data_IF_568566010776
#
_entry.id   IF_568566010776
#
_cell.length_a   1.000
_cell.length_b   1.000
_cell.length_c   1.000
_cell.angle_alpha   90.00
_cell.angle_beta   90.00
_cell.angle_gamma   90.00
#
_symmetry.space_group_name_H-M   'P 1'
#
loop_
_entity.id
_entity.type
_entity.pdbx_description
1 polymer ?
#
# COMPACT_ATOMS: atom_id res chain seq x y z
N UNK A 1 0.31 -0.05 -23.97
CA UNK A 1 -0.36 0.44 -22.21
C UNK A 1 0.09 1.87 -22.30
N UNK A 2 -0.48 2.59 -21.72
CA UNK A 2 0.32 3.54 -21.05
C UNK A 2 -0.39 4.53 -20.16
N UNK A 3 0.12 6.00 -20.53
CA UNK A 3 -1.67 6.78 -18.91
C UNK A 3 -1.61 5.72 -17.90
N UNK A 4 -0.74 5.41 -17.28
CA UNK A 4 -0.54 4.66 -15.58
C UNK A 4 0.59 5.60 -14.50
N UNK A 5 0.49 6.03 -13.68
CA UNK A 5 1.44 6.25 -12.91
C UNK A 5 1.36 5.06 -11.78
N UNK A 6 2.56 4.33 -11.60
CA UNK A 6 3.01 3.07 -10.57
C UNK A 6 2.71 3.94 -8.88
N UNK A 7 2.91 5.21 -8.77
CA UNK A 7 2.72 5.35 -7.38
C UNK A 7 1.46 5.28 -6.74
N UNK A 8 0.59 5.48 -7.74
CA UNK A 8 -0.98 5.12 -7.15
C UNK A 8 -1.43 3.52 -7.25
N UNK A 9 -1.58 3.55 -8.63
CA UNK A 9 -1.77 1.87 -9.17
C UNK A 9 -1.16 0.74 -7.92
N UNK A 10 -0.17 0.80 -7.87
CA UNK A 10 0.96 -0.32 -7.53
C UNK A 10 -0.06 -1.11 -6.14
N UNK A 11 -0.49 -0.02 -5.67
CA UNK A 11 -1.50 -0.47 -3.84
C UNK A 11 -2.32 -1.33 -4.24
N UNK A 12 -3.55 -1.31 -5.34
CA UNK A 12 -4.12 -2.44 -5.22
C UNK A 12 -5.15 -2.07 -6.81
N UNK A 13 -4.52 -1.32 -7.28
CA UNK A 13 -4.94 -1.44 -9.20
C UNK A 13 -4.52 -2.40 -9.52
N UNK A 14 -3.42 -2.54 -9.74
CA UNK A 14 -2.50 -3.99 -10.16
C UNK A 14 -2.15 -5.17 -9.64
N UNK A 15 -2.72 -5.36 -8.21
CA UNK A 15 -3.14 -6.53 -7.48
C UNK A 15 -4.63 -7.43 -7.76
N UNK A 16 -5.74 -6.07 -7.78
CA UNK A 16 -6.70 -5.79 -9.10
C UNK A 16 -6.92 -6.74 -10.21
N UNK A 17 -6.00 -6.20 -11.32
CA UNK A 17 -5.49 -6.69 -12.66
C UNK A 17 -5.04 -8.53 -12.51
N UNK A 18 -3.41 -8.92 -11.21
CA UNK A 18 -3.66 -9.97 -11.24
C UNK A 18 -4.77 -11.02 -10.61
N UNK A 19 -5.86 -10.41 -10.22
CA UNK A 19 -6.92 -11.08 -9.78
C UNK A 19 -7.85 -11.79 -10.81
N UNK A 20 -8.30 -10.59 -11.52
CA UNK A 20 -9.38 -10.39 -12.43
C UNK A 20 -8.82 -10.86 -13.60
N UNK A 21 -8.24 -9.67 -13.97
CA UNK A 21 -7.01 -10.05 -15.68
C UNK A 21 -5.91 -10.21 -15.80
N UNK A 22 -5.29 -11.21 -15.56
CA UNK A 22 -3.74 -11.49 -15.02
C UNK A 22 -3.82 -11.96 -16.45
N UNK A 23 -4.18 -12.20 -18.21
CA UNK A 23 -3.97 -11.70 -19.54
C UNK A 23 -3.71 -10.44 -19.83
N UNK A 24 -4.27 -9.76 -19.32
CA UNK A 24 -4.28 -8.20 -19.42
C UNK A 24 -2.73 -7.20 -19.01
N UNK A 25 -2.44 -8.29 -17.87
CA UNK A 25 -1.43 -7.51 -17.02
C UNK A 25 -0.27 -7.98 -17.15
N UNK A 26 0.18 -9.58 -17.69
CA UNK A 26 0.65 -10.78 -18.95
C UNK A 26 1.38 -9.67 -19.75
N UNK A 27 0.60 -8.67 -20.26
CA UNK A 27 0.86 -8.04 -21.49
C UNK A 27 1.27 -6.39 -21.27
N UNK A 28 0.89 -6.47 -19.84
CA UNK A 28 1.75 -5.14 -19.51
C UNK A 28 3.40 -5.34 -18.88
N UNK A 29 3.37 -6.70 -18.35
CA UNK A 29 4.71 -6.58 -17.98
C UNK A 29 5.91 -7.05 -19.32
N UNK A 30 5.05 -7.81 -20.33
CA UNK A 30 5.71 -7.72 -21.01
C UNK A 30 6.67 -6.45 -22.37
N UNK A 31 5.07 -5.45 -21.92
CA UNK A 31 5.38 -3.80 -22.09
C UNK A 31 6.23 -3.56 -21.24
N UNK A 32 6.61 -3.70 -20.00
CA UNK A 32 7.82 -2.87 -19.29
C UNK A 32 9.25 -3.54 -19.97
N UNK A 33 9.15 -5.05 -20.03
CA UNK A 33 10.68 -5.96 -20.54
C UNK A 33 10.81 -4.88 -22.02
N UNK A 34 10.06 -4.41 -22.75
CA UNK A 34 9.79 -4.01 -24.14
C UNK A 34 10.67 -2.34 -23.59
N UNK A 35 10.30 -1.43 -22.83
CA UNK A 35 10.50 -0.09 -22.11
C UNK A 35 11.81 -0.80 -21.98
N UNK A 36 12.42 -1.32 -20.90
CA UNK A 36 13.50 -1.23 -20.13
C UNK A 36 14.32 -1.85 -21.95
N UNK A 37 14.32 -2.98 -22.68
CA UNK A 37 15.36 -3.07 -23.59
C UNK A 37 15.83 -1.55 -24.45
N UNK A 38 14.30 -0.78 -24.82
CA UNK A 38 14.44 0.23 -25.57
C UNK A 38 15.39 1.68 -25.18
N UNK A 39 14.83 2.09 -22.94
CA UNK A 39 15.42 3.18 -22.81
C UNK A 39 16.31 2.67 -21.72
N UNK A 40 16.52 1.42 -21.11
CA UNK A 40 17.36 1.58 -19.99
C UNK A 40 16.61 1.59 -18.95
N UNK A 41 15.52 1.83 -18.58
CA UNK A 41 14.87 1.98 -17.44
C UNK A 41 13.20 1.29 -17.20
N UNK A 42 12.97 1.18 -16.07
CA UNK A 42 11.66 1.03 -16.06
C UNK A 42 10.81 2.55 -16.09
N UNK A 43 9.28 2.60 -16.66
CA UNK A 43 9.18 3.87 -16.12
C UNK A 43 8.21 3.74 -14.91
N UNK A 44 8.68 4.43 -14.22
CA UNK A 44 7.55 4.73 -12.61
C UNK A 44 5.93 5.42 -13.31
N UNK A 45 6.06 7.10 -14.21
CA UNK A 45 4.89 7.15 -14.74
C UNK A 45 5.23 7.21 -16.24
N UNK A 46 4.10 6.69 -17.02
CA UNK A 46 4.27 6.44 -18.62
C UNK A 46 2.69 7.01 -19.25
N UNK A 47 3.61 8.56 -19.67
CA UNK A 47 1.95 9.28 -20.10
C UNK A 47 2.60 9.74 -21.60
N UNK A 48 2.76 9.34 -22.91
CA UNK A 48 3.45 8.54 -22.90
C UNK A 48 5.08 8.69 -22.68
N UNK A 49 6.57 7.50 -22.46
CA UNK A 49 7.37 7.26 -22.27
C UNK A 49 8.02 7.69 -20.59
N UNK A 50 8.96 7.89 -20.23
CA UNK A 50 9.25 8.55 -19.22
C UNK A 50 8.95 9.93 -18.61
N UNK A 51 7.81 9.97 -17.67
CA UNK A 51 7.75 11.64 -17.49
C UNK A 51 8.40 11.62 -15.63
N UNK A 52 8.24 12.83 -15.66
CA UNK A 52 8.95 12.99 -13.75
C UNK A 52 7.47 13.21 -12.69
N UNK A 53 7.47 12.39 -12.47
CA UNK A 53 6.02 12.52 -11.70
C UNK A 53 5.41 11.53 -10.72
N UNK A 54 5.88 12.19 -9.28
CA UNK A 54 5.57 11.14 -8.15
C UNK A 54 7.44 10.53 -8.10
N UNK A 55 6.90 9.84 -6.68
CA UNK A 55 8.22 9.69 -6.14
C UNK A 55 7.89 7.77 -6.20
N UNK A 56 9.32 7.40 -5.37
CA UNK A 56 8.98 5.52 -5.27
C UNK A 56 9.79 5.12 -6.56
N UNK A 57 10.17 3.78 -6.99
CA UNK A 57 10.33 2.91 -7.75
C UNK A 57 9.65 1.84 -7.85
N UNK A 58 8.32 2.25 -7.99
CA UNK A 58 6.77 1.11 -7.37
C UNK A 58 7.10 0.33 -8.92
N UNK A 59 7.75 0.21 -10.11
CA UNK A 59 7.94 -0.96 -10.86
C UNK A 59 8.35 -2.11 -9.96
N UNK A 60 9.12 -2.19 -8.96
CA UNK A 60 9.69 -3.50 -8.38
C UNK A 60 8.28 -4.10 -7.75
N UNK A 61 7.46 -3.18 -7.23
CA UNK A 61 6.35 -3.77 -6.61
C UNK A 61 5.19 -4.48 -7.53
N UNK A 62 5.13 -3.50 -8.33
CA UNK A 62 4.38 -4.02 -10.00
C UNK A 62 4.53 -5.25 -10.26
N UNK A 63 6.41 -5.63 -10.44
CA UNK A 63 6.48 -6.58 -10.96
C UNK A 63 6.68 -7.89 -10.19
N UNK A 64 6.89 -7.76 -8.71
CA UNK A 64 7.14 -8.52 -8.08
C UNK A 64 5.51 -9.11 -7.45
N UNK A 65 4.34 -8.72 -7.64
CA UNK A 65 3.22 -9.09 -7.08
C UNK A 65 2.24 -10.25 -8.49
N UNK A 66 2.84 -9.65 -9.63
CA UNK A 66 3.03 -10.33 -10.75
C UNK A 66 3.15 -11.43 -10.97
N UNK A 67 4.82 -11.76 -10.32
CA UNK A 67 5.18 -12.75 -10.57
C UNK A 67 4.98 -13.66 -9.51
N UNK A 68 5.06 -13.41 -8.27
CA UNK A 68 4.52 -13.92 -6.92
C UNK A 68 3.26 -14.55 -7.11
N UNK A 69 2.24 -13.63 -7.46
CA UNK A 69 1.07 -14.68 -7.98
C UNK A 69 0.81 -15.13 -9.25
N UNK A 70 1.47 -15.68 -9.33
CA UNK A 70 1.81 -16.15 -10.85
C UNK A 70 1.99 -16.48 -11.83
N UNK A 71 1.81 -14.86 -12.74
CA UNK A 71 1.92 -14.36 -14.11
C UNK A 71 3.43 -14.87 -14.72
N UNK A 72 2.63 -15.61 -15.71
CA UNK A 72 4.41 -15.92 -16.46
C UNK A 72 4.18 -15.83 -17.95
N UNK A 73 5.17 -15.68 -18.38
CA UNK A 73 4.80 -16.04 -20.20
C UNK A 73 5.37 -14.42 -20.75
N UNK A 74 6.59 -14.21 -19.92
CA UNK A 74 7.36 -12.21 -20.12
C UNK A 74 8.61 -13.20 -19.70
N UNK A 75 9.78 -11.93 -20.01
CA UNK A 75 11.27 -12.19 -19.60
C UNK A 75 10.86 -11.49 -18.32
N UNK A 76 11.24 -12.14 -17.46
CA UNK A 76 11.75 -12.18 -15.53
C UNK A 76 13.10 -11.78 -15.45
N UNK A 77 13.89 -12.66 -16.24
CA UNK A 77 14.99 -12.27 -16.07
C UNK A 77 15.74 -11.07 -16.43
N UNK A 78 15.23 -10.49 -17.69
CA UNK A 78 15.17 -8.63 -17.98
C UNK A 78 14.22 -7.94 -17.03
N UNK A 79 13.25 -8.40 -16.29
CA UNK A 79 12.75 -7.24 -15.04
C UNK A 79 13.66 -7.51 -13.95
N UNK A 80 14.35 -8.50 -13.94
CA UNK A 80 14.85 -8.75 -12.44
C UNK A 80 16.50 -7.66 -12.73
N UNK A 81 16.95 -7.66 -13.88
CA UNK A 81 18.13 -6.75 -14.16
C UNK A 81 17.49 -5.12 -14.04
N UNK A 82 16.19 -5.46 -14.59
CA UNK A 82 15.89 -3.82 -14.73
C UNK A 82 15.12 -3.16 -13.37
N UNK A 83 14.75 -4.41 -12.53
CA UNK A 83 15.19 -3.46 -11.08
C UNK A 83 15.94 -3.29 -10.42
N UNK A 84 17.21 -4.18 -10.66
CA UNK A 84 18.52 -3.92 -9.88
C UNK A 84 19.40 -2.60 -10.24
N UNK A 85 19.52 -2.71 -11.75
CA UNK A 85 19.39 -1.33 -12.10
C UNK A 85 18.53 0.32 -11.86
N UNK A 86 17.83 0.50 -11.92
CA UNK A 86 16.61 1.21 -11.22
C UNK A 86 16.75 1.71 -9.66
N UNK A 87 17.14 0.66 -8.97
CA UNK A 87 17.02 0.88 -7.46
C UNK A 87 18.92 1.39 -7.58
N UNK A 88 19.64 1.22 -8.29
CA UNK A 88 20.89 2.16 -8.00
C UNK A 88 21.29 2.89 -9.09
N UNK A 89 20.49 3.54 -9.86
CA UNK A 89 20.65 4.69 -10.95
C UNK A 89 19.00 5.41 -10.63
N UNK A 90 19.16 6.73 -11.26
CA UNK A 90 18.17 7.67 -11.83
C UNK A 90 18.42 7.95 -13.40
N UNK A 91 17.50 7.96 -13.88
CA UNK A 91 17.68 8.61 -14.97
C UNK A 91 16.49 10.11 -15.54
N UNK A 92 18.01 11.16 -15.47
CA UNK A 92 17.67 12.45 -14.89
C UNK A 92 16.49 12.94 -16.06
N UNK A 93 15.65 14.22 -14.96
CA UNK A 93 14.44 14.54 -15.88
C UNK A 93 13.50 13.82 -16.26
N UNK A 94 12.97 12.78 -15.35
CA UNK A 94 11.96 11.01 -15.72
C UNK A 94 11.67 11.30 -13.54
N UNK A 95 11.17 10.68 -13.43
CA UNK A 95 10.80 9.37 -12.26
C UNK A 95 11.49 8.61 -12.41
N UNK A 96 12.10 7.71 -13.26
CA UNK A 96 12.57 6.05 -13.45
C UNK A 96 14.06 6.29 -12.71
N UNK A 97 13.78 5.03 -12.25
CA UNK A 97 15.04 4.62 -11.07
C UNK A 97 14.85 5.88 -9.95
N UNK A 98 15.76 5.47 -9.21
CA UNK A 98 15.91 6.43 -7.93
C UNK A 98 16.46 7.63 -7.81
N UNK A 99 16.09 8.98 -7.21
CA UNK A 99 16.17 10.21 -7.11
C UNK A 99 17.19 10.27 -5.93
N UNK A 100 18.22 10.54 -5.78
CA UNK A 100 18.70 10.16 -4.18
C UNK A 100 19.20 9.29 -3.87
N UNK A 101 19.73 8.17 -4.78
CA UNK A 101 20.10 6.90 -4.55
C UNK A 101 21.39 6.71 -4.12
N UNK A 102 22.17 7.61 -4.30
CA UNK A 102 23.61 8.06 -3.73
C UNK A 102 23.44 7.71 -1.80
N UNK A 103 22.52 8.35 -1.81
CA UNK A 103 22.13 9.44 -0.08
C UNK A 103 21.35 7.71 0.52
N UNK A 104 20.64 7.48 -0.25
CA UNK A 104 20.33 6.07 0.30
C UNK A 104 20.81 5.11 0.33
N UNK A 105 21.34 4.79 -0.40
CA UNK A 105 22.22 3.17 0.02
C UNK A 105 23.57 3.80 0.32
N UNK A 106 23.97 5.04 0.81
CA UNK A 106 24.75 5.24 1.52
C UNK A 106 24.84 5.45 3.26
N UNK A 107 23.54 5.98 3.40
CA UNK A 107 23.16 6.40 4.56
C UNK A 107 22.08 5.80 5.38
N UNK A 108 21.31 4.75 4.63
CA UNK A 108 19.71 4.28 4.84
C UNK A 108 18.28 5.00 4.75
N UNK A 109 18.75 6.03 4.22
CA UNK A 109 17.63 7.07 3.91
C UNK A 109 18.15 8.52 2.50
N UNK A 110 17.27 9.29 1.64
CA UNK A 110 17.40 10.04 1.38
C UNK A 110 17.47 11.18 2.36
N UNK A 111 18.39 12.08 2.67
CA UNK A 111 18.76 13.20 3.23
C UNK A 111 18.47 14.63 2.78
N UNK A 112 17.72 15.25 3.82
CA UNK A 112 16.66 16.50 3.53
C UNK A 112 17.78 17.54 3.16
N UNK A 113 18.84 17.81 3.28
CA UNK A 113 19.76 18.89 3.00
C UNK A 113 20.94 18.95 1.91
N UNK A 114 20.44 18.02 1.06
CA UNK A 114 20.88 17.55 -0.50
C UNK A 114 20.35 18.04 -1.82
N UNK A 115 19.30 19.46 -1.34
CA UNK A 115 18.60 19.53 -2.34
C UNK A 115 17.41 18.67 -3.51
N UNK A 116 17.20 17.32 -2.72
CA UNK A 116 16.37 16.42 -2.89
C UNK A 116 14.80 16.58 -1.86
N UNK A 117 14.05 17.05 -2.55
CA UNK A 117 12.45 17.23 -2.11
C UNK A 117 11.87 15.29 -1.44
N UNK A 118 10.62 15.44 -1.00
CA UNK A 118 10.30 14.12 -0.49
C UNK A 118 10.84 13.42 0.06
N UNK A 119 12.10 13.71 0.46
CA UNK A 119 13.42 12.87 1.11
C UNK A 119 12.44 11.73 1.99
N UNK A 120 11.56 12.13 2.99
CA UNK A 120 10.99 10.83 3.54
C UNK A 120 10.28 9.85 2.94
N UNK A 121 9.35 10.93 1.84
CA UNK A 121 8.58 9.29 0.97
C UNK A 121 9.33 9.01 0.00
N UNK A 122 10.36 9.59 -0.42
CA UNK A 122 11.33 8.55 -1.10
C UNK A 122 11.85 7.32 -0.21
N UNK A 123 12.57 7.25 0.95
CA UNK A 123 12.97 6.88 1.60
C UNK A 123 11.88 5.75 2.08
N UNK A 124 10.63 5.88 2.34
CA UNK A 124 9.61 4.92 3.10
C UNK A 124 9.56 4.18 1.52
N UNK A 125 9.25 4.75 0.31
CA UNK A 125 9.10 3.66 -0.87
C UNK A 125 9.85 3.13 -1.72
N UNK A 126 11.36 3.59 -1.11
CA UNK A 126 13.02 2.36 -1.30
C UNK A 126 13.07 1.92 -0.78
N UNK A 127 12.35 1.54 0.05
CA UNK A 127 12.56 0.38 1.35
C UNK A 127 11.55 -0.66 1.61
N UNK A 128 10.18 -0.31 0.79
CA UNK A 128 9.09 -0.88 -0.01
C UNK A 128 9.54 -1.81 -0.79
N UNK A 129 10.11 -1.09 -1.72
CA UNK A 129 10.04 -1.55 -2.85
C UNK A 129 11.95 -2.68 -2.86
N UNK A 130 12.73 -2.09 -2.29
CA UNK A 130 13.69 -3.18 -1.51
C UNK A 130 13.04 -4.30 -1.41
N UNK A 131 12.26 -4.36 -0.68
CA UNK A 131 11.48 -5.40 0.09
C UNK A 131 10.98 -6.31 -1.11
N UNK A 132 10.18 -5.76 -2.22
CA UNK A 132 9.76 -6.21 -3.32
C UNK A 132 10.74 -6.64 -4.12
N UNK A 133 11.99 -6.50 -4.64
CA UNK A 133 13.19 -7.22 -5.11
C UNK A 133 13.56 -8.50 -4.53
N UNK A 134 13.77 -7.91 -2.73
CA UNK A 134 14.28 -9.23 -2.11
C UNK A 134 13.01 -10.21 -2.17
N UNK A 135 12.08 -10.25 -2.30
CA UNK A 135 10.78 -11.14 -2.62
C UNK A 135 10.81 -11.65 -3.92
N UNK A 136 11.36 -11.01 -4.61
CA UNK A 136 10.91 -11.56 -6.17
C UNK A 136 12.51 -12.35 -6.15
N UNK A 137 13.23 -11.99 -5.91
CA UNK A 137 14.61 -12.83 -6.12
C UNK A 137 14.67 -14.11 -5.22
N UNK A 138 14.14 -13.82 -4.17
CA UNK A 138 14.22 -15.34 -3.42
C UNK A 138 12.72 -16.28 -3.98
N UNK A 139 11.87 -15.49 -5.07
CA UNK A 139 10.79 -16.58 -5.81
C UNK A 139 11.92 -16.99 -6.51
N UNK A 140 12.91 -16.33 -7.30
CA UNK A 140 13.12 -16.58 -8.38
C UNK A 140 14.32 -17.56 -8.62
N UNK A 141 14.95 -17.86 -7.15
CA UNK A 141 16.05 -18.48 -6.54
C UNK A 141 17.45 -17.77 -6.42
N UNK A 142 17.14 -16.97 -6.98
CA UNK A 142 18.86 -16.01 -6.65
C UNK A 142 19.09 -16.23 -5.69
N UNK A 143 20.94 -15.99 -5.38
CA UNK A 143 21.69 -16.31 -4.55
C UNK A 143 21.71 -15.28 -3.34
N UNK A 144 21.90 -15.63 -2.09
CA UNK A 144 21.39 -15.02 -0.78
C UNK A 144 22.77 -13.49 -1.06
N UNK A 145 23.72 -14.06 -1.75
CA UNK A 145 24.46 -12.97 -1.81
C UNK A 145 24.08 -11.69 -2.77
N UNK A 146 23.43 -11.67 -3.58
CA UNK A 146 22.49 -11.13 -4.58
C UNK A 146 21.66 -10.82 -3.70
N UNK A 147 20.80 -10.90 -3.35
CA UNK A 147 19.35 -10.77 -2.58
C UNK A 147 19.35 -9.69 -1.27
N UNK A 148 20.55 -10.09 -0.01
CA UNK A 148 20.43 -9.43 0.89
C UNK A 148 20.84 -7.91 1.57
N UNK A 149 21.32 -7.57 0.60
CA UNK A 149 21.42 -5.93 0.48
C UNK A 149 19.66 -5.19 0.50
N UNK A 150 19.08 -6.06 -0.50
CA UNK A 150 17.53 -5.66 -0.56
C UNK A 150 16.89 -5.62 0.59
N UNK A 151 17.28 -6.99 1.43
CA UNK A 151 16.60 -7.37 2.75
C UNK A 151 16.84 -6.27 3.78
N UNK A 152 18.34 -5.85 3.79
CA UNK A 152 18.73 -4.97 4.74
C UNK A 152 17.90 -3.91 4.65
N UNK A 153 17.50 -3.08 3.03
CA UNK A 153 17.32 -2.13 2.49
C UNK A 153 16.07 -1.68 2.85
N UNK A 154 14.83 -2.61 2.87
CA UNK A 154 13.81 -2.87 3.51
C UNK A 154 13.62 -2.60 5.03
N UNK A 155 14.80 -2.60 6.04
CA UNK A 155 14.44 -1.78 7.20
C UNK A 155 14.89 -0.54 7.32
N UNK A 156 15.23 0.11 6.23
CA UNK A 156 15.72 1.72 6.49
C UNK A 156 14.81 2.44 6.45
N UNK A 157 13.22 2.37 6.22
CA UNK A 157 12.21 3.11 6.91
C UNK A 157 12.73 3.35 8.51
N UNK A 158 13.57 2.49 9.31
CA UNK A 158 13.45 2.91 10.76
C UNK A 158 14.86 4.08 10.77
N UNK A 159 15.39 4.32 9.41
CA UNK A 159 16.07 5.60 10.09
C UNK A 159 15.60 6.55 9.73
N UNK A 160 14.27 7.03 9.38
CA UNK A 160 13.46 8.17 9.50
C UNK A 160 12.30 8.22 10.54
N UNK A 161 11.96 6.97 11.39
CA UNK A 161 11.40 7.25 12.16
C UNK A 161 12.28 8.10 13.72
N UNK A 162 11.00 9.00 13.79
CA UNK A 162 11.55 9.88 15.41
C UNK A 162 10.69 9.12 16.72
N UNK A 163 11.63 8.70 17.83
CA UNK A 163 11.28 7.82 18.84
C UNK A 163 10.11 8.33 19.62
N UNK A 164 10.31 9.73 19.46
CA UNK A 164 9.55 10.61 20.44
C UNK A 164 8.16 11.09 20.10
N UNK A 165 8.48 11.65 18.69
CA UNK A 165 7.27 12.00 18.42
C UNK A 165 6.20 10.75 17.61
N UNK A 166 6.57 9.45 17.63
CA UNK A 166 5.95 8.13 17.37
C UNK A 166 5.72 8.55 15.60
N UNK A 167 6.56 9.60 14.81
CA UNK A 167 6.28 9.68 13.66
C UNK A 167 7.64 9.71 12.76
N UNK A 168 7.35 9.54 11.22
CA UNK A 168 8.19 9.89 10.00
C UNK A 168 8.71 11.08 9.94
N UNK A 169 10.39 11.67 10.49
CA UNK A 169 10.68 12.93 9.84
C UNK A 169 12.21 12.61 9.30
N UNK A 170 12.48 13.60 8.72
CA UNK A 170 13.05 13.91 7.72
C UNK A 170 14.64 14.41 8.38
N UNK A 171 15.69 13.61 7.89
CA UNK A 171 16.98 13.87 8.31
C UNK A 171 18.21 14.48 7.58
N UNK A 172 18.89 15.36 7.95
CA UNK A 172 20.11 15.63 7.27
C UNK A 172 21.22 14.49 6.96
N UNK A 173 22.36 15.12 6.00
CA UNK A 173 23.23 14.11 5.85
C UNK A 173 24.66 13.15 7.15
N UNK A 174 24.40 14.13 8.53
CA UNK A 174 24.88 14.03 9.53
C UNK A 174 23.85 13.06 10.78
N UNK A 175 22.90 12.94 10.11
CA UNK A 175 21.71 11.79 10.77
C UNK A 175 20.82 13.14 11.87
N UNK A 176 20.82 13.98 11.90
CA UNK A 176 19.99 14.98 12.50
C UNK A 176 18.58 15.42 12.48
N UNK A 177 17.79 15.07 13.09
CA UNK A 177 16.33 15.13 12.64
C UNK A 177 16.05 16.86 12.62
N UNK A 178 15.04 17.15 11.38
CA UNK A 178 14.32 18.31 10.85
C UNK A 178 14.15 18.63 12.43
N UNK A 179 14.56 19.97 12.80
CA UNK A 179 14.13 20.46 14.10
C UNK A 179 12.85 21.56 14.06
N UNK A 180 12.86 21.94 12.68
CA UNK A 180 11.35 22.66 12.30
C UNK A 180 10.23 22.08 12.18
N UNK A 181 10.24 20.13 12.13
CA UNK A 181 9.40 19.73 11.52
C UNK A 181 7.78 19.99 12.47
N UNK A 182 6.64 20.01 11.34
CA UNK A 182 5.54 20.00 11.62
C UNK A 182 5.07 18.70 11.57
N UNK A 183 4.21 18.07 12.36
CA UNK A 183 3.57 16.61 11.58
C UNK A 183 2.27 16.54 10.48
N UNK A 184 1.85 18.13 10.54
CA UNK A 184 0.57 18.23 9.83
C UNK A 184 1.03 18.72 8.57
N UNK A 185 2.06 19.34 8.52
CA UNK A 185 2.60 20.27 7.15
C UNK A 185 2.55 19.42 6.48
N UNK A 186 1.87 20.10 5.02
CA UNK A 186 1.46 18.93 3.75
C UNK A 186 3.12 19.04 2.54
N UNK A 187 3.49 18.23 2.26
CA UNK A 187 4.66 18.49 1.38
C UNK A 187 5.67 18.57 1.86
N UNK A 188 6.80 19.25 1.54
CA UNK A 188 8.10 19.43 1.81
C UNK A 188 9.21 17.43 2.15
N UNK A 189 8.76 17.39 2.80
CA UNK A 189 9.59 15.86 3.94
C UNK A 189 8.83 14.70 2.85
N UNK A 190 7.44 15.47 2.62
CA UNK A 190 6.66 14.15 2.28
C UNK A 190 5.94 14.38 0.60
N UNK A 191 5.55 13.59 0.27
CA UNK A 191 4.68 13.53 -1.22
C UNK A 191 3.13 13.34 -1.11
N UNK A 192 2.73 14.53 -1.68
CA UNK A 192 1.16 14.95 -1.52
C UNK A 192 0.28 14.36 0.15
N UNK A 193 1.29 15.00 1.04
CA UNK A 193 0.56 14.10 2.20
C UNK A 193 1.41 14.91 3.33
N UNK A 194 1.35 14.25 4.72
CA UNK A 194 2.26 14.82 5.61
C UNK A 194 2.71 13.60 6.31
N UNK A 195 3.57 14.03 7.59
CA UNK A 195 3.66 12.83 8.40
C UNK A 195 2.56 11.31 9.26
N UNK A 196 1.41 12.42 9.40
CA UNK A 196 0.15 11.52 9.96
C UNK A 196 -0.16 10.46 8.63
N UNK A 197 -0.33 10.74 7.42
CA UNK A 197 -0.05 9.86 6.83
C UNK A 197 1.50 8.85 5.98
N UNK A 198 2.12 9.23 5.75
CA UNK A 198 3.37 8.86 5.51
C UNK A 198 3.73 7.59 6.41
N UNK A 199 3.69 7.80 7.48
CA UNK A 199 3.85 7.17 8.82
C UNK A 199 3.75 5.86 8.87
N UNK A 200 2.14 5.41 8.08
CA UNK A 200 1.95 4.37 8.32
C UNK A 200 2.14 3.46 6.60
N UNK A 201 2.95 4.42 5.73
CA UNK A 201 3.31 3.71 4.75
C UNK A 201 4.68 2.65 4.54
N UNK A 202 4.54 1.46 5.65
CA UNK A 202 5.84 0.43 5.89
C UNK A 202 4.79 -0.73 5.73
N UNK A 203 4.13 -0.84 4.23
CA UNK A 203 3.84 -2.40 3.88
C UNK A 203 3.91 -3.42 4.42
N UNK A 204 5.38 -3.60 4.05
CA UNK A 204 6.06 -4.77 3.96
C UNK A 204 6.32 -5.28 5.77
N UNK A 205 6.46 -4.28 6.33
CA UNK A 205 6.68 -4.50 7.85
C UNK A 205 5.65 -3.95 8.95
N UNK A 206 4.36 -4.12 9.06
CA UNK A 206 3.99 -3.75 9.60
C UNK A 206 3.96 -4.10 11.00
N UNK A 207 4.45 -5.02 11.61
CA UNK A 207 5.12 -5.16 12.70
C UNK A 207 5.88 -4.58 13.24
N UNK A 208 7.11 -4.57 12.71
CA UNK A 208 8.34 -3.87 12.66
C UNK A 208 7.79 -2.34 13.18
N UNK A 209 6.61 -1.31 12.50
CA UNK A 209 6.05 -0.22 12.69
C UNK A 209 5.87 -0.46 14.42
N UNK A 210 4.87 -1.07 14.58
CA UNK A 210 3.89 -1.33 15.37
C UNK A 210 4.92 -1.33 16.84
N UNK A 211 6.53 -2.45 16.51
CA UNK A 211 7.61 -2.62 17.21
C UNK A 211 8.16 -1.07 17.97
N UNK A 212 8.46 -0.51 16.62
CA UNK A 212 9.00 0.69 17.17
C UNK A 212 7.67 1.82 17.71
N UNK A 213 6.63 1.78 17.68
CA UNK A 213 5.63 2.81 17.94
C UNK A 213 5.53 2.61 19.68
N UNK A 214 6.33 1.02 20.36
CA UNK A 214 6.04 0.54 21.25
C UNK A 214 5.18 -0.34 22.21
N UNK A 215 5.00 -1.02 20.37
CA UNK A 215 3.40 -2.19 20.68
C UNK A 215 2.06 -1.69 20.08
N UNK A 216 1.04 -3.09 20.02
CA UNK A 216 -0.22 -3.00 19.72
C UNK A 216 -0.95 -2.04 20.00
N UNK A 217 -0.58 -1.18 21.33
CA UNK A 217 -1.62 -0.45 22.42
C UNK A 217 -1.58 1.09 21.51
N UNK A 218 0.08 1.21 21.95
CA UNK A 218 0.65 2.60 21.50
C UNK A 218 0.77 2.35 20.11
N UNK A 219 0.49 1.41 18.80
CA UNK A 219 0.43 2.00 17.25
C UNK A 219 -1.29 1.94 17.06
N UNK A 220 -2.03 1.43 18.23
CA UNK A 220 -3.53 1.31 18.05
C UNK A 220 -4.17 2.77 18.56
N UNK A 221 -3.50 3.57 19.34
CA UNK A 221 -3.12 4.97 19.61
C UNK A 221 -3.37 5.53 18.58
N UNK A 222 -1.93 5.90 17.94
CA UNK A 222 -2.01 6.39 16.77
C UNK A 222 -2.56 6.18 15.63
N UNK A 223 -2.79 5.45 15.41
CA UNK A 223 -3.91 5.41 14.50
C UNK A 223 -5.03 5.64 14.80
N UNK A 224 -5.80 5.59 15.77
CA UNK A 224 -7.01 6.08 16.07
C UNK A 224 -6.60 7.81 16.40
N UNK A 225 -5.35 8.38 16.33
CA UNK A 225 -5.93 10.15 16.36
C UNK A 225 -5.61 10.37 14.88
N UNK A 226 -5.03 9.46 13.93
CA UNK A 226 -5.17 10.34 12.61
C UNK A 226 -6.72 10.27 12.41
N UNK A 227 -7.40 9.92 12.73
CA UNK A 227 -9.36 10.45 12.66
C UNK A 227 -9.70 11.61 13.59
N UNK A 228 -9.09 12.14 14.82
CA UNK A 228 -9.10 13.39 15.47
C UNK A 228 -8.35 14.42 15.74
N UNK A 229 -7.46 14.54 14.64
CA UNK A 229 -6.52 15.58 14.69
C UNK A 229 -6.79 16.45 13.41
N UNK A 230 -7.14 17.49 13.72
CA UNK A 230 -7.78 18.25 12.98
C UNK A 230 -6.85 18.62 11.86
N UNK A 231 -7.06 18.82 10.34
CA UNK A 231 -6.54 19.37 9.02
C UNK A 231 -5.72 20.60 9.65
N UNK A 232 -4.72 20.98 8.91
CA UNK A 232 -4.21 22.50 8.72
C UNK A 232 -4.81 23.32 7.69
N UNK A 233 -5.04 24.33 7.58
CA UNK A 233 -5.93 25.22 6.97
C UNK A 233 -4.91 25.97 6.07
N UNK A 234 -4.72 24.65 4.93
CA UNK A 234 -3.44 25.67 4.06
C UNK A 234 -1.95 25.81 4.57
N UNK A 235 -1.52 26.15 2.72
CA UNK A 235 -0.28 25.66 3.19
C UNK A 235 0.81 27.19 3.35
N UNK A 236 1.46 27.02 4.49
CA UNK A 236 1.98 28.46 4.19
C UNK A 236 3.25 29.27 2.55
N UNK A 237 3.35 27.73 1.87
CA UNK A 237 3.81 28.49 0.77
C UNK A 237 3.02 28.43 -0.98
N UNK A 238 2.38 27.78 -0.20
CA UNK A 238 1.03 27.17 -1.58
C UNK A 238 -0.57 27.53 -1.44
N UNK A 239 -0.03 28.45 -0.37
CA UNK A 239 -1.80 28.30 0.13
C UNK A 239 -2.90 26.99 0.14
N UNK A 240 -4.04 26.94 -0.01
CA UNK A 240 -4.97 25.81 0.05
C UNK A 240 -4.57 24.90 -1.64
N UNK A 241 -4.33 23.58 -1.59
CA UNK A 241 -4.83 22.58 -2.28
C UNK A 241 -6.09 22.03 -2.23
N UNK A 242 -6.12 21.21 -3.26
CA UNK A 242 -7.43 20.72 -3.56
C UNK A 242 -7.47 19.36 -2.59
N UNK A 243 -6.65 18.63 -2.35
CA UNK A 243 -6.11 17.42 -1.11
C UNK A 243 -6.56 17.60 0.06
N UNK A 244 -6.02 19.22 0.78
CA UNK A 244 -6.35 19.36 2.16
C UNK A 244 -7.89 20.29 2.24
N UNK A 245 -7.99 20.45 1.11
CA UNK A 245 -9.73 20.65 1.26
C UNK A 245 -11.09 19.76 1.64
N UNK A 246 -9.98 18.79 0.25
CA UNK A 246 -11.21 17.38 0.34
C UNK A 246 -11.11 16.71 2.30
N UNK A 247 -9.99 16.49 2.44
CA UNK A 247 -9.51 16.50 3.97
C UNK A 247 -10.19 16.96 5.09
N UNK A 248 -10.38 18.45 4.62
CA UNK A 248 -11.52 18.96 5.79
C UNK A 248 -12.28 18.95 5.69
N UNK A 249 -13.19 18.45 4.07
CA UNK A 249 -14.94 18.55 3.79
C UNK A 249 -15.10 17.14 4.42
N UNK A 250 -14.39 16.26 4.17
CA UNK A 250 -14.60 14.93 4.55
C UNK A 250 -14.85 14.22 6.31
N UNK A 251 -14.20 15.51 7.08
CA UNK A 251 -14.45 15.78 8.63
C UNK A 251 -13.89 14.21 9.08
N UNK A 252 -12.86 13.65 8.51
CA UNK A 252 -12.45 12.46 9.21
C UNK A 252 -10.65 12.37 10.08
N UNK A 253 -10.77 14.03 10.28
CA UNK A 253 -9.07 14.08 11.00
C UNK A 253 -7.89 14.29 9.91
N UNK A 254 -6.63 14.21 9.57
CA UNK A 254 -5.62 13.81 9.26
C UNK A 254 -6.02 12.43 8.61
N UNK A 255 -7.36 11.61 8.00
CA UNK A 255 -7.42 10.29 7.59
C UNK A 255 -7.80 11.11 6.21
N UNK A 256 -7.22 11.25 5.08
CA UNK A 256 -7.00 12.19 3.21
C UNK A 256 -7.58 10.93 2.23
N UNK A 257 -8.88 10.23 2.73
CA UNK A 257 -8.80 8.98 1.63
C UNK A 257 -8.96 9.68 0.51
N UNK A 258 -9.15 10.61 -0.17
CA UNK A 258 -9.05 11.27 -1.69
C UNK A 258 -7.34 11.21 -2.03
N UNK A 259 -6.34 11.01 -1.40
CA UNK A 259 -5.06 10.81 -1.56
C UNK A 259 -4.71 9.51 -1.53
N UNK A 260 -3.90 8.72 -1.85
CA UNK A 260 -3.53 7.41 -2.18
C UNK A 260 -2.39 7.31 -0.82
N UNK A 261 -1.30 7.97 -0.37
CA UNK A 261 -0.79 7.64 0.50
C UNK A 261 -1.47 6.53 2.45
N UNK A 262 -2.74 7.10 2.61
CA UNK A 262 -3.48 6.42 3.71
C UNK A 262 -4.13 5.56 3.49
N UNK A 263 -4.73 5.67 2.11
CA UNK A 263 -5.97 4.69 1.88
C UNK A 263 -5.47 3.05 2.64
N UNK A 264 -4.36 2.59 2.64
CA UNK A 264 -4.18 1.13 3.32
C UNK A 264 -4.42 1.21 5.30
N UNK A 265 -4.22 2.07 5.45
CA UNK A 265 -4.09 2.39 6.84
C UNK A 265 -5.16 1.98 7.57
N UNK A 266 -6.37 2.13 7.62
CA UNK A 266 -7.76 1.41 8.46
C UNK A 266 -7.08 -0.17 8.15
N UNK A 267 -6.53 -1.08 7.53
CA UNK A 267 -6.60 -2.17 7.43
C UNK A 267 -4.94 -2.68 8.40
N UNK A 268 -4.69 -1.60 8.94
CA UNK A 268 -2.99 -2.39 9.66
C UNK A 268 -3.91 -2.65 10.88
N UNK A 269 -4.77 -2.32 11.66
CA UNK A 269 -5.51 -2.58 12.62
C UNK A 269 -5.81 -4.26 12.85
N UNK A 270 -5.62 -4.94 11.57
CA UNK A 270 -5.74 -6.48 11.80
C UNK A 270 -4.11 -6.77 11.87
N UNK A 271 -3.51 -6.49 12.11
CA UNK A 271 -2.08 -6.45 12.56
C UNK A 271 -1.49 -6.03 14.04
N UNK A 272 -3.24 -5.20 14.58
CA UNK A 272 -2.83 -4.51 16.15
C UNK A 272 -3.44 -5.03 16.77
N UNK A 273 -4.25 -6.75 16.63
CA UNK A 273 -5.03 -7.35 17.46
C UNK A 273 -6.79 -6.69 17.24
N UNK A 274 -6.77 -5.58 16.79
CA UNK A 274 -8.07 -4.72 16.67
C UNK A 274 -8.64 -4.75 15.39
N UNK A 275 -8.95 -5.89 14.37
CA UNK A 275 -9.73 -6.20 13.26
C UNK A 275 -10.81 -5.44 13.46
N UNK A 276 -11.85 -5.34 14.33
CA UNK A 276 -13.58 -4.66 14.24
C UNK A 276 -13.06 -3.34 14.06
N UNK A 277 -12.14 -2.26 14.44
CA UNK A 277 -12.16 -0.73 13.31
C UNK A 277 -11.34 -0.95 12.79
N UNK A 278 -10.95 -1.52 11.68
CA UNK A 278 -10.79 -1.71 9.92
C UNK A 278 -11.96 -1.83 9.64
N UNK A 279 -12.91 -2.96 10.29
CA UNK A 279 -14.25 -3.34 9.51
C UNK A 279 -14.94 -2.18 10.33
N UNK A 280 -15.08 -1.34 11.30
CA UNK A 280 -15.59 0.35 10.82
C UNK A 280 -15.54 1.20 10.17
N UNK A 281 -14.26 1.20 10.43
CA UNK A 281 -13.49 2.68 9.31
C UNK A 281 -13.75 2.64 7.96
N UNK A 282 -13.66 1.17 7.37
CA UNK A 282 -13.73 0.44 5.88
C UNK A 282 -15.41 0.64 5.79
N UNK A 283 -16.48 0.77 6.08
CA UNK A 283 -17.61 0.78 6.38
C UNK A 283 -18.21 2.40 5.96
N UNK A 284 -17.54 2.78 7.17
CA UNK A 284 -17.29 4.64 7.06
C UNK A 284 -17.15 5.29 6.20
N UNK A 285 -16.26 4.57 5.38
CA UNK A 285 -15.37 5.44 4.20
C UNK A 285 -16.40 5.35 3.35
N UNK A 286 -16.88 3.43 2.93
CA UNK A 286 -17.28 3.59 1.77
C UNK A 286 -19.03 4.36 1.48
N UNK A 287 -19.63 4.17 3.30
CA UNK A 287 -21.13 4.86 3.14
C UNK A 287 -20.44 6.57 2.96
N UNK A 288 -19.66 7.23 3.23
CA UNK A 288 -19.47 8.42 3.60
C UNK A 288 -18.73 9.12 2.33
N UNK A 289 -17.92 8.68 1.61
CA UNK A 289 -17.05 8.82 0.90
C UNK A 289 -17.08 8.75 -0.38
N UNK A 290 -17.94 7.52 -1.02
CA UNK A 290 -18.59 7.69 -2.01
C UNK A 290 -19.99 7.49 -2.34
N UNK A 291 -20.08 8.05 -3.44
CA UNK A 291 -21.39 8.50 -3.66
C UNK A 291 -22.27 7.51 -5.20
N UNK A 292 -23.29 7.70 -5.83
CA UNK A 292 -23.43 7.22 -6.93
C UNK A 292 -23.22 8.37 -8.03
N UNK A 293 -23.17 9.79 -7.70
CA UNK A 293 -23.54 10.73 -8.65
C UNK A 293 -22.25 10.72 -9.60
N UNK A 294 -22.28 12.15 -10.29
CA UNK A 294 -20.89 12.28 -11.14
C UNK A 294 -19.78 12.70 -10.63
N UNK A 295 -20.00 13.14 -9.29
CA UNK A 295 -18.33 13.11 -8.47
C UNK A 295 -18.95 12.69 -7.22
N UNK A 296 -18.66 11.22 -7.70
CA UNK A 296 -18.73 10.14 -7.01
C UNK A 296 -17.89 9.86 -5.79
N UNK A 297 -16.36 9.94 -6.01
CA UNK A 297 -15.44 10.24 -5.17
C UNK A 297 -14.92 11.79 -4.48
N UNK A 298 -14.16 11.34 -3.68
CA UNK A 298 -13.60 11.89 -2.55
C UNK A 298 -12.42 12.72 -2.59
N UNK A 299 -12.00 12.68 -4.31
CA UNK A 299 -10.47 12.89 -4.19
C UNK A 299 -10.51 12.40 -5.78
N UNK A 300 -9.35 12.43 -6.56
CA UNK A 300 -9.03 12.47 -7.72
C UNK A 300 -8.50 10.34 -7.72
N UNK A 301 -9.72 10.13 -8.87
CA UNK A 301 -9.70 8.80 -9.13
C UNK A 301 -8.36 7.96 -9.52
N UNK A 302 -7.26 8.40 -9.69
CA UNK A 302 -5.99 8.26 -10.35
C UNK A 302 -5.97 7.02 -11.07
N UNK A 303 -6.61 6.68 -12.35
CA UNK A 303 -5.68 5.41 -13.12
C UNK A 303 -6.27 4.27 -12.73
N UNK A 304 -7.77 4.20 -11.91
CA UNK A 304 -8.09 3.17 -11.81
C UNK A 304 -7.94 2.36 -9.96
N UNK A 305 -6.75 3.64 -9.44
CA UNK A 305 -6.64 3.12 -7.68
C UNK A 305 -7.85 3.04 -7.07
N UNK A 306 -8.42 4.31 -6.83
CA UNK A 306 -9.50 4.87 -6.21
C UNK A 306 -10.62 3.81 -6.38
N UNK A 307 -11.10 3.45 -7.71
CA UNK A 307 -12.20 2.33 -7.72
C UNK A 307 -11.94 1.42 -7.57
N UNK A 308 -10.27 0.46 -7.64
CA UNK A 308 -9.70 -0.24 -7.17
C UNK A 308 -10.01 -0.72 -5.72
N UNK A 309 -9.68 0.47 -5.10
CA UNK A 309 -10.00 0.74 -3.58
C UNK A 309 -11.37 -0.09 -2.81
N UNK A 310 -12.62 0.86 -3.62
CA UNK A 310 -13.49 0.33 -3.39
C UNK A 310 -14.17 -0.86 -3.91
N UNK A 311 -13.68 -1.40 -4.90
CA UNK A 311 -14.23 -2.66 -5.64
C UNK A 311 -13.64 -4.14 -4.17
N UNK A 312 -11.88 -3.71 -4.26
CA UNK A 312 -11.98 -4.77 -3.29
C UNK A 312 -12.33 -4.83 -1.53
N UNK A 313 -12.74 -2.98 -0.94
CA UNK A 313 -13.46 -3.43 0.10
C UNK A 313 -14.71 -3.36 0.23
N UNK A 314 -15.59 -3.10 -1.13
CA UNK A 314 -16.68 -4.02 -0.95
C UNK A 314 -16.74 -5.24 -0.95
N UNK A 315 -16.23 -5.98 -1.41
CA UNK A 315 -15.89 -7.55 -1.58
C UNK A 315 -15.39 -7.89 -0.07
N UNK A 316 -14.69 -7.16 0.56
CA UNK A 316 -14.51 -7.74 2.20
C UNK A 316 -13.10 -7.89 2.08
N UNK A 317 -11.98 -7.39 1.15
CA UNK A 317 -10.67 -8.06 1.60
C UNK A 317 -10.10 -6.45 0.68
N UNK A 318 -8.70 -6.30 1.05
CA UNK A 318 -7.91 -5.31 0.71
C UNK A 318 -6.58 -6.21 0.23
N UNK A 319 -5.63 -5.55 -0.44
CA UNK A 319 -3.90 -6.25 -1.06
C UNK A 319 -3.17 -5.02 0.27
N UNK A 320 -3.44 -4.86 1.17
CA UNK A 320 -2.35 -4.29 1.95
C UNK A 320 -0.73 -3.94 1.46
N UNK A 321 -0.55 -5.35 1.23
CA UNK A 321 0.88 -5.51 0.69
C UNK A 321 1.46 -6.27 -0.68
N UNK A 322 0.79 -5.52 -1.47
CA UNK A 322 1.70 -5.98 -2.99
C UNK A 322 3.03 -6.77 -2.85
N UNK A 323 3.03 -7.46 -3.50
CA UNK A 323 4.11 -8.90 -3.62
C UNK A 323 4.21 -9.68 -2.75
N UNK A 324 3.14 -9.97 -1.63
CA UNK A 324 2.59 -11.07 -0.89
C UNK A 324 1.93 -11.78 -1.75
N UNK A 325 1.26 -13.03 -1.21
CA UNK A 325 -0.22 -13.22 -1.95
C UNK A 325 -1.25 -13.11 -0.93
N UNK A 326 -1.58 -12.56 0.17
CA UNK A 326 -1.91 -12.69 0.69
C UNK A 326 -3.23 -10.85 0.45
N UNK A 327 -4.33 -11.15 0.78
CA UNK A 327 -5.62 -9.95 1.07
C UNK A 327 -5.90 -9.70 2.35
N UNK A 328 -5.79 -8.41 2.45
CA UNK A 328 -6.07 -8.32 4.32
C UNK A 328 -7.80 -8.34 4.82
N UNK A 329 -8.60 -9.48 5.61
CA UNK A 329 -10.11 -8.68 5.43
C UNK A 329 -10.61 -7.40 6.15
N UNK A 330 -11.49 -6.78 5.55
CA UNK A 330 -12.09 -5.46 5.81
C UNK A 330 -13.57 -6.26 6.31
N UNK A 331 -14.30 -5.73 5.48
CA UNK A 331 -16.32 -5.98 6.02
C UNK A 331 -16.69 -5.90 4.52
N UNK A 332 -17.48 -6.93 4.18
CA UNK A 332 -18.30 -6.82 2.70
C UNK A 332 -19.34 -5.72 2.62
N UNK A 333 -18.96 -4.83 1.45
CA UNK A 333 -20.59 -3.89 1.67
C UNK A 333 -22.02 -4.35 1.16
N UNK A 334 -21.61 -6.02 0.05
CA UNK A 334 -23.30 -6.40 -0.58
C UNK A 334 -23.46 -7.83 0.61
N UNK A 335 -24.88 -7.95 0.41
CA UNK A 335 -25.47 -8.95 0.43
C UNK A 335 -24.48 -10.28 0.09
N UNK A 336 -24.23 -10.36 -1.16
CA UNK A 336 -23.51 -11.48 -1.80
C UNK A 336 -23.34 -10.77 -3.99
N UNK A 337 -21.81 -11.45 -3.47
CA UNK A 337 -20.88 -11.20 -4.79
C UNK A 337 -20.71 -12.35 -5.24
N UNK A 338 -20.33 -12.47 -6.86
CA UNK A 338 -19.86 -13.57 -7.49
C UNK A 338 -19.05 -12.52 -8.41
N UNK A 339 -17.65 -13.45 -8.15
CA UNK A 339 -16.56 -12.77 -8.97
C UNK A 339 -16.22 -13.86 -10.28
N UNK A 340 -16.69 -13.87 -11.86
CA UNK A 340 -15.97 -14.98 -12.80
C UNK A 340 -14.37 -14.50 -13.17
N UNK A 341 -13.48 -15.46 -12.64
CA UNK A 341 -12.34 -15.41 -13.01
C UNK A 341 -12.15 -15.70 -14.65
N UNK A 342 -10.74 -15.04 -15.29
CA UNK A 342 -10.66 -15.27 -16.41
C UNK A 342 -9.88 -16.65 -16.61
N UNK A 343 -9.78 -17.60 -15.33
CA UNK A 343 -9.33 -19.53 -15.76
C UNK A 343 -10.55 -20.26 -14.99
N UNK A 344 -11.67 -19.30 -15.30
CA UNK A 344 -13.26 -20.07 -15.18
C UNK A 344 -13.28 -20.59 -13.81
N UNK A 345 -12.84 -20.08 -13.09
CA UNK A 345 -12.85 -20.67 -11.62
C UNK A 345 -14.05 -19.28 -10.93
N UNK A 346 -14.89 -19.20 -10.06
CA UNK A 346 -15.71 -18.39 -9.14
C UNK A 346 -15.20 -17.98 -7.73
N UNK A 347 -15.18 -16.92 -7.34
CA UNK A 347 -15.69 -16.50 -5.69
C UNK A 347 -16.71 -16.37 -5.42
N UNK A 348 -17.49 -16.71 -4.30
CA UNK A 348 -18.63 -16.47 -4.49
C UNK A 348 -18.54 -16.37 -2.57
N UNK A 349 -19.15 -14.75 -2.89
CA UNK A 349 -18.75 -14.15 -1.28
C UNK A 349 -20.92 -13.67 -0.88
N UNK A 350 -20.67 -14.11 0.27
CA UNK A 350 -22.16 -14.24 1.06
C UNK A 350 -22.28 -13.37 2.23
N UNK A 351 -22.88 -12.48 2.34
CA UNK A 351 -22.46 -12.14 3.72
C UNK A 351 -23.98 -11.64 4.38
N UNK A 352 -24.27 -12.47 5.13
CA UNK A 352 -25.68 -12.84 6.06
C UNK A 352 -25.76 -11.58 7.10
N UNK A 353 -26.93 -10.97 7.21
CA UNK A 353 -27.18 -10.34 8.13
C UNK A 353 -26.65 -9.17 7.42
N UNK A 354 -26.07 -9.12 6.65
CA UNK A 354 -25.36 -7.48 6.39
C UNK A 354 -26.44 -6.54 6.10
N UNK A 355 -26.32 -5.54 6.85
CA UNK A 355 -26.83 -4.35 6.80
C UNK A 355 -26.29 -2.95 6.89
N UNK A 356 -26.98 -1.78 7.20
CA UNK A 356 -26.02 -0.32 7.54
C UNK A 356 -25.21 -0.28 8.63
N UNK A 357 -25.98 -1.08 9.73
CA UNK A 357 -25.28 -1.01 11.41
C UNK A 357 -25.02 -2.62 11.62
N UNK A 358 -24.92 -3.58 10.64
CA UNK A 358 -24.70 -4.99 11.04
C UNK A 358 -23.04 -4.98 10.03
N UNK A 359 -22.17 -4.00 10.99
CA UNK A 359 -20.88 -4.22 10.14
C UNK A 359 -19.96 -4.57 10.32
N UNK A 360 -19.90 -5.63 11.74
CA UNK A 360 -18.44 -6.17 12.20
C UNK A 360 -19.11 -7.71 11.62
N UNK A 361 -17.84 -8.17 11.20
CA UNK A 361 -17.67 -9.36 11.27
C UNK A 361 -17.66 -10.87 12.92
N UNK A 362 -18.83 -11.48 12.86
CA UNK A 362 -19.26 -11.92 13.90
C UNK A 362 -18.46 -13.51 13.22
N UNK A 363 -18.47 -14.11 12.37
CA UNK A 363 -17.62 -15.30 12.01
C UNK A 363 -17.62 -15.21 10.29
N UNK A 364 -16.60 -15.94 10.20
CA UNK A 364 -15.99 -15.80 8.45
C UNK A 364 -15.95 -17.16 8.60
N UNK A 365 -16.38 -18.19 7.39
CA UNK A 365 -16.18 -19.38 6.90
C UNK A 365 -15.49 -19.07 5.49
N UNK A 366 -14.53 -20.07 4.94
CA UNK A 366 -14.06 -20.12 3.30
C UNK A 366 -14.03 -21.93 3.29
N UNK A 367 -14.86 -21.61 2.03
CA UNK A 367 -15.10 -23.21 1.80
C UNK A 367 -15.75 -24.09 2.86
N UNK A 368 -16.65 -23.78 3.80
CA UNK A 368 -16.99 -24.25 4.06
C UNK A 368 -16.57 -24.36 5.82
N UNK A 369 -15.18 -24.21 6.06
CA UNK A 369 -14.62 -24.23 7.02
C UNK A 369 -14.14 -22.95 7.64
N UNK A 370 -14.22 -22.77 8.80
CA UNK A 370 -13.89 -21.82 10.14
C UNK A 370 -12.94 -21.29 9.83
N UNK A 371 -12.73 -20.24 9.45
CA UNK A 371 -11.19 -19.09 9.80
C UNK A 371 -11.30 -18.14 10.34
N UNK A 372 -10.36 -17.69 11.62
CA UNK A 372 -10.20 -16.55 12.43
C UNK A 372 -9.07 -15.77 11.41
N UNK A 373 -8.58 -16.40 10.51
CA UNK A 373 -7.29 -15.64 10.24
C UNK A 373 -7.85 -14.12 9.47
N UNK A 374 -7.02 -13.03 9.46
CA UNK A 374 -7.23 -11.60 8.99
C UNK A 374 -7.29 -11.49 7.48
N UNK A 375 -6.71 -12.54 6.96
CA UNK A 375 -6.43 -12.62 5.23
C UNK A 375 -6.78 -13.60 4.76
N UNK A 376 -6.67 -13.51 3.73
CA UNK A 376 -6.87 -14.54 2.21
C UNK A 376 -5.95 -14.48 1.39
N UNK A 377 -5.41 -15.89 1.10
CA UNK A 377 -4.55 -16.12 -0.02
C UNK A 377 -4.99 -15.78 -1.62
N UNK A 378 -4.15 -15.34 -2.15
CA UNK A 378 -4.20 -15.61 -3.57
C UNK A 378 -4.60 -16.82 -4.26
N UNK A 379 -4.09 -18.02 -3.89
CA UNK A 379 -3.87 -19.44 -4.09
C UNK A 379 -5.49 -19.81 -3.75
N UNK A 380 -6.35 -19.26 -2.54
CA UNK A 380 -7.29 -19.71 -1.98
C UNK A 380 -8.26 -19.17 -3.50
N UNK A 381 -8.30 -17.77 -3.34
CA UNK A 381 -9.03 -17.23 -4.65
C UNK A 381 -9.57 -17.45 -6.05
N UNK A 382 -8.02 -17.89 -6.39
CA UNK A 382 -7.94 -18.56 -7.76
C UNK A 382 -8.42 -19.37 -8.21
N UNK A 383 -8.08 -20.65 -7.20
CA UNK A 383 -8.94 -21.69 -7.31
C UNK A 383 -10.24 -21.98 -7.36
N UNK A 384 -10.98 -20.98 -7.04
CA UNK A 384 -12.43 -20.88 -6.65
C UNK A 384 -12.86 -20.74 -5.23
N UNK A 385 -13.98 -19.71 -4.31
CA UNK A 385 -13.74 -19.51 -3.45
C UNK A 385 -15.05 -19.59 -2.93
N UNK A 386 -15.50 -20.03 -1.80
CA UNK A 386 -16.83 -19.85 -1.38
C UNK A 386 -16.49 -19.25 0.02
N UNK A 387 -16.89 -17.77 -0.03
CA UNK A 387 -16.83 -17.32 1.39
C UNK A 387 -17.82 -16.85 1.69
N UNK A 388 -17.84 -17.11 2.93
CA UNK A 388 -19.22 -16.54 3.78
C UNK A 388 -19.06 -15.89 5.30
N UNK A 389 -19.27 -14.65 5.10
CA UNK A 389 -19.77 -14.03 6.59
C UNK A 389 -20.83 -13.40 7.22
N UNK A 390 -20.78 -14.06 8.41
CA UNK A 390 -21.61 -13.68 9.10
C UNK A 390 -21.54 -12.41 9.97
N UNK A 391 -22.57 -11.90 9.58
CA UNK A 391 -22.63 -9.92 10.40
C UNK A 391 -23.21 -10.06 11.38
N UNK A 392 -22.34 -8.74 12.12
CA UNK A 392 -23.33 -8.33 13.35
C UNK A 392 -23.13 -6.50 13.45
N UNK A 393 -24.10 -6.22 14.44
CA UNK A 393 -24.04 -4.89 14.83
C UNK A 393 -23.25 -4.93 15.87
N UNK A 394 -22.86 -5.97 16.47
CA UNK A 394 -21.69 -5.72 17.74
C UNK A 394 -20.01 -6.37 17.33
N UNK A 395 -19.03 -6.01 17.53
CA UNK A 395 -18.06 -5.74 17.41
C UNK A 395 -17.17 -7.71 18.00
N UNK A 396 -16.24 -8.63 17.31
CA UNK A 396 -16.23 -10.08 17.81
C UNK A 396 -14.93 -9.01 18.42
N UNK A 397 -14.46 -8.97 19.78
CA UNK A 397 -13.14 -8.88 20.00
C UNK A 397 -12.23 -9.37 20.05
N UNK A 398 -12.67 -10.75 19.86
CA UNK A 398 -12.09 -12.15 20.15
C UNK A 398 -11.17 -12.72 18.85
N UNK A 399 -12.24 -12.74 17.32
CA UNK A 399 -12.14 -13.10 16.50
C UNK A 399 -10.65 -12.26 15.54
N UNK A 400 -9.79 -12.69 15.12
CA UNK A 400 -8.68 -12.44 14.84
C UNK A 400 -7.44 -11.60 15.27
N UNK A 401 -7.50 -12.44 16.34
CA UNK A 401 -6.21 -11.59 17.61
C UNK A 401 -4.95 -12.37 17.99
N UNK A 402 -4.82 -13.55 17.80
CA UNK A 402 -4.06 -14.33 17.79
C UNK A 402 -3.08 -14.15 16.86
N UNK A 403 -1.58 -14.69 17.47
CA UNK A 403 -0.49 -14.47 15.85
C UNK A 403 -1.10 -15.05 15.41
N UNK A 404 -1.57 -16.46 14.97
CA UNK A 404 -1.54 -17.05 14.02
C UNK A 404 -2.95 -16.81 12.96
N UNK A 405 -3.57 -15.54 13.41
CA UNK A 405 -4.69 -14.45 12.58
C UNK A 405 -3.60 -13.32 11.88
N UNK A 406 -2.05 -12.55 12.29
CA UNK A 406 -1.99 -11.89 11.67
C UNK A 406 -1.49 -11.83 9.97
N UNK A 407 -1.30 -11.19 9.67
CA UNK A 407 -1.45 -11.06 8.22
C UNK A 407 0.03 -10.97 8.24
N UNK A 408 0.99 -11.18 7.57
CA UNK A 408 2.67 -11.23 7.05
C UNK A 408 3.04 -9.77 7.25
N UNK A 409 4.06 -9.79 7.94
CA UNK A 409 5.45 -9.18 7.91
C UNK A 409 6.85 -9.26 7.89
N UNK A 410 7.72 -8.27 7.47
CA UNK A 410 9.15 -8.96 7.54
C UNK A 410 9.69 -9.02 8.72
N UNK A 411 9.00 -8.51 10.09
CA UNK A 411 9.51 -8.80 11.01
C UNK A 411 9.15 -10.21 11.95
N UNK A 412 8.39 -10.87 10.92
CA UNK A 412 8.37 -12.12 11.46
C UNK A 412 9.54 -13.77 10.28
N UNK A 413 10.00 -12.98 9.42
CA UNK A 413 11.33 -13.74 8.56
C UNK A 413 12.50 -13.93 9.81
#
# INVERSE_FOLDING_TARGET
FTDTGFWDTFRCLFPFLNLMYPSMNQKMQEGLVNTYKESGFLPEWASPGHRDCMVGNNSASVVADAYIKGLRGYDIETLWEALKHGANAHLRGTASGRLGYESYNQLGYVANNIGIGQNVARTLEYAYNDWAIYTLGKKLGKPESEIDIYKKHALNYKNVYHPERKLMVGKDNKGVFNPNFDAVDWSGEFCEGNSWHWSFCVFHDPQGLINLMGGKKEFNAMMDSVFVIPGKLGMESRGMIHEMREMQVMNMGQYAHGNQPIQHMVYLYNYSSEPWKAQYWIREIMNKLYTAGPDGYCGDEDNGQTSAWYVFSALGFYPVCPGTDEYIIGTPLFKSAKLHLENGKTITIKADNNQLDNRYIKEMKVNGKSQTRNFLTHDQLIKGANIQFQMSPVPNKQRGTTEKDVPYSLSFE
#
